data_IF_062953548099
#
_entry.id   IF_062953548099
#
_cell.length_a   1.000
_cell.length_b   1.000
_cell.length_c   1.000
_cell.angle_alpha   90.00
_cell.angle_beta   90.00
_cell.angle_gamma   90.00
#
_symmetry.space_group_name_H-M   'P 1'
#
loop_
_entity.id
_entity.type
_entity.pdbx_description
1 polymer ?
#
# COMPACT_ATOMS: atom_id res chain seq x y z
N UNK A 1 -26.87 10.82 -47.58
CA UNK A 1 -26.00 11.67 -46.96
C UNK A 1 -25.52 11.15 -45.79
N UNK A 2 -24.48 10.55 -45.08
CA UNK A 2 -23.57 10.16 -44.52
C UNK A 2 -24.08 10.89 -43.11
N UNK A 3 -24.35 11.41 -42.22
CA UNK A 3 -24.13 12.43 -40.92
C UNK A 3 -22.85 12.05 -39.92
N UNK A 4 -21.41 12.21 -40.57
CA UNK A 4 -20.25 12.12 -39.58
C UNK A 4 -20.65 12.77 -38.22
N UNK A 5 -21.02 12.13 -37.33
CA UNK A 5 -21.22 13.05 -36.09
C UNK A 5 -19.56 13.57 -36.45
N UNK A 6 -19.56 14.31 -36.20
CA UNK A 6 -18.52 15.41 -35.93
C UNK A 6 -18.10 15.12 -34.13
N UNK A 7 -16.78 13.86 -33.35
CA UNK A 7 -16.86 14.02 -32.53
C UNK A 7 -16.04 15.65 -31.79
N UNK A 8 -16.69 16.04 -31.00
CA UNK A 8 -16.18 17.61 -30.53
C UNK A 8 -15.15 16.96 -29.90
N UNK A 9 -14.15 17.46 -29.82
CA UNK A 9 -12.81 17.31 -28.94
C UNK A 9 -12.99 17.92 -27.61
N UNK A 10 -13.68 17.27 -26.88
CA UNK A 10 -13.92 17.77 -25.50
C UNK A 10 -12.24 17.77 -24.58
N UNK A 11 -12.23 18.49 -24.54
CA UNK A 11 -10.17 19.11 -23.86
C UNK A 11 -11.17 18.50 -22.22
N UNK A 12 -9.94 17.58 -21.63
CA UNK A 12 -10.23 16.81 -20.67
C UNK A 12 -10.52 17.70 -19.56
N UNK A 13 -10.42 19.17 -19.35
CA UNK A 13 -11.06 20.43 -18.48
C UNK A 13 -13.03 20.69 -18.96
N UNK A 14 -13.00 20.02 -19.97
CA UNK A 14 -14.43 20.01 -20.62
C UNK A 14 -15.25 18.70 -19.66
N UNK A 15 -14.95 18.27 -18.83
CA UNK A 15 -15.90 17.13 -18.27
C UNK A 15 -15.43 17.36 -16.95
N UNK A 16 -16.87 17.81 -16.03
CA UNK A 16 -16.90 18.08 -14.66
C UNK A 16 -16.41 16.64 -13.79
N UNK A 17 -15.77 16.85 -12.61
CA UNK A 17 -15.77 15.48 -11.82
C UNK A 17 -17.39 15.27 -11.53
N UNK A 18 -17.04 13.87 -11.53
CA UNK A 18 -18.13 13.40 -10.49
C UNK A 18 -18.02 13.61 -9.12
N UNK A 19 -19.54 13.52 -8.78
CA UNK A 19 -19.57 13.85 -7.39
C UNK A 19 -19.04 12.85 -5.83
N UNK A 20 -19.13 11.42 -6.35
CA UNK A 20 -17.94 10.65 -5.96
C UNK A 20 -16.35 11.10 -5.98
N UNK A 21 -15.88 11.40 -7.19
CA UNK A 21 -14.47 12.06 -7.57
C UNK A 21 -14.01 12.98 -6.04
N UNK A 22 -15.30 14.29 -6.23
CA UNK A 22 -14.71 14.72 -5.42
C UNK A 22 -14.91 14.66 -3.41
N UNK A 23 -16.02 13.50 -3.14
CA UNK A 23 -16.30 12.71 -2.17
C UNK A 23 -14.76 11.93 -1.48
N UNK A 24 -14.01 11.00 -2.54
CA UNK A 24 -13.40 10.80 -2.68
C UNK A 24 -11.78 11.69 -2.17
N UNK A 25 -11.74 12.63 -3.33
CA UNK A 25 -10.92 13.30 -2.84
C UNK A 25 -10.68 14.10 -1.36
N UNK A 26 -12.01 14.45 -0.93
CA UNK A 26 -11.85 15.06 0.02
C UNK A 26 -11.40 14.62 1.28
N UNK A 27 -12.39 12.85 1.51
CA UNK A 27 -12.11 12.07 2.37
C UNK A 27 -10.34 11.42 2.63
N UNK A 28 -10.12 11.23 1.09
CA UNK A 28 -8.65 10.45 1.09
C UNK A 28 -7.73 10.88 0.67
N UNK A 29 -7.14 12.20 -0.02
CA UNK A 29 -6.20 12.75 -0.51
C UNK A 29 -6.00 14.35 -0.51
N UNK A 30 -7.46 15.10 -0.17
CA UNK A 30 -7.00 16.10 0.55
C UNK A 30 -6.02 16.61 1.63
N UNK A 31 -5.39 17.66 1.57
CA UNK A 31 -4.22 17.63 2.73
C UNK A 31 -4.92 18.29 3.80
N UNK A 32 -5.51 18.44 4.86
CA UNK A 32 -5.73 19.38 6.32
C UNK A 32 -4.95 19.28 7.41
N UNK A 33 -4.76 20.39 7.91
CA UNK A 33 -3.76 20.65 9.02
C UNK A 33 -4.63 19.43 10.23
N UNK A 34 -3.95 19.58 11.43
CA UNK A 34 -4.48 18.80 12.74
C UNK A 34 -5.82 19.31 13.11
N UNK A 35 -6.09 20.51 12.97
CA UNK A 35 -7.55 20.95 13.36
C UNK A 35 -8.37 20.99 12.68
N UNK A 36 -7.90 20.12 11.48
CA UNK A 36 -9.17 19.81 9.99
C UNK A 36 -9.35 20.70 9.18
N UNK A 37 -8.49 21.89 9.05
CA UNK A 37 -8.32 23.25 8.25
C UNK A 37 -7.92 22.64 7.06
N UNK A 38 -8.60 22.59 5.86
CA UNK A 38 -8.31 21.94 4.58
C UNK A 38 -6.60 23.10 4.06
N UNK A 39 -5.87 22.84 4.03
CA UNK A 39 -4.49 22.56 3.28
C UNK A 39 -4.75 23.41 2.06
N UNK A 40 -5.05 21.90 1.17
CA UNK A 40 -5.84 21.98 0.02
C UNK A 40 -7.09 22.12 -0.07
N UNK A 41 -7.51 23.84 -1.01
CA UNK A 41 -8.84 24.21 -1.42
C UNK A 41 -8.95 23.57 -2.17
N UNK A 42 -8.58 23.00 -3.48
CA UNK A 42 -9.40 22.70 -4.44
C UNK A 42 -7.93 21.83 -4.85
N UNK A 43 -8.99 20.48 -5.50
CA UNK A 43 -8.12 19.34 -6.05
C UNK A 43 -6.62 19.70 -7.11
N UNK A 44 -6.83 21.32 -7.39
CA UNK A 44 -5.76 21.25 -8.43
C UNK A 44 -4.65 22.00 -7.61
N UNK A 45 -5.25 22.43 -6.00
CA UNK A 45 -3.14 22.40 -5.33
C UNK A 45 -3.35 21.52 -4.56
N UNK A 46 -4.24 20.01 -4.55
CA UNK A 46 -3.38 18.93 -4.40
C UNK A 46 -2.01 18.60 -5.50
N UNK A 47 -2.59 18.53 -6.53
CA UNK A 47 -2.01 18.84 -8.14
C UNK A 47 -0.61 19.60 -7.55
N UNK A 48 -0.68 20.90 -7.71
CA UNK A 48 0.30 21.29 -7.31
C UNK A 48 0.93 21.31 -6.37
N UNK A 49 0.64 21.08 -5.23
CA UNK A 49 1.39 20.36 -4.17
C UNK A 49 2.52 18.81 -4.66
N UNK A 50 1.56 18.36 -4.60
CA UNK A 50 2.24 16.68 -5.55
C UNK A 50 3.52 17.19 -6.71
N UNK A 51 3.21 18.08 -7.54
CA UNK A 51 4.24 18.87 -8.36
C UNK A 51 5.26 19.10 -7.74
N UNK A 52 5.22 19.98 -7.03
CA UNK A 52 6.05 20.87 -6.39
C UNK A 52 7.36 19.65 -5.63
N UNK A 53 6.81 19.20 -4.82
CA UNK A 53 7.10 17.97 -4.16
C UNK A 53 8.25 16.87 -5.04
N UNK A 54 7.57 16.75 -6.47
CA UNK A 54 8.13 15.97 -7.26
C UNK A 54 9.35 16.59 -7.84
N UNK A 55 9.04 18.11 -8.51
CA UNK A 55 9.90 18.92 -8.58
C UNK A 55 11.48 19.00 -7.75
N UNK A 56 10.78 19.23 -6.96
CA UNK A 56 12.72 19.32 -5.47
C UNK A 56 13.26 18.79 -5.60
N UNK A 57 12.70 17.02 -5.86
CA UNK A 57 13.99 16.26 -6.09
C UNK A 57 15.15 16.85 -7.52
N UNK A 58 14.67 17.22 -8.13
CA UNK A 58 15.69 17.90 -8.79
C UNK A 58 16.42 18.50 -9.10
N UNK A 59 17.69 19.16 -9.82
CA UNK A 59 18.46 19.80 -9.36
C UNK A 59 18.34 21.47 -9.79
N UNK A 60 18.39 22.56 -9.14
CA UNK A 60 17.91 23.46 -8.92
C UNK A 60 17.94 24.54 -10.00
N UNK A 61 18.27 24.90 -11.03
CA UNK A 61 18.17 24.97 -12.60
C UNK A 61 16.76 24.10 -13.52
N UNK A 62 16.59 23.35 -12.57
CA UNK A 62 15.49 22.36 -13.60
C UNK A 62 13.97 22.06 -13.33
N UNK A 63 14.17 22.73 -11.66
CA UNK A 63 12.72 22.43 -10.66
C UNK A 63 11.66 22.87 -11.62
N UNK A 64 12.03 24.46 -11.91
CA UNK A 64 10.33 25.18 -12.48
C UNK A 64 9.96 24.45 -13.43
N UNK A 65 11.07 23.99 -14.67
CA UNK A 65 10.53 23.22 -15.69
C UNK A 65 10.17 21.69 -15.51
N UNK A 66 10.31 21.46 -14.78
CA UNK A 66 9.89 20.04 -14.21
C UNK A 66 8.52 20.45 -13.77
N UNK A 67 8.15 21.24 -12.57
CA UNK A 67 7.00 21.68 -11.73
C UNK A 67 5.74 22.10 -12.94
N UNK A 68 6.49 22.71 -13.86
CA UNK A 68 5.68 22.96 -14.77
C UNK A 68 4.52 21.94 -15.61
N UNK A 69 5.51 20.56 -16.02
CA UNK A 69 5.24 19.38 -16.52
C UNK A 69 4.48 18.74 -15.89
N UNK A 70 4.85 18.58 -14.74
CA UNK A 70 4.38 17.83 -13.75
C UNK A 70 2.71 18.07 -13.46
N UNK A 71 2.33 19.58 -13.31
CA UNK A 71 1.15 20.10 -12.92
C UNK A 71 0.87 19.61 -14.63
N UNK A 72 0.66 20.29 -15.87
CA UNK A 72 0.81 19.75 -16.70
C UNK A 72 0.18 18.54 -16.80
N UNK A 73 1.06 17.66 -16.36
CA UNK A 73 0.47 16.55 -16.83
C UNK A 73 -0.24 15.68 -15.79
N UNK A 74 -0.12 16.46 -14.21
CA UNK A 74 -1.66 15.99 -13.28
C UNK A 74 -2.62 16.30 -13.54
N UNK A 75 -3.09 17.43 -14.18
CA UNK A 75 -4.21 17.84 -14.91
C UNK A 75 -4.75 17.59 -16.04
N UNK A 76 -4.03 16.66 -16.68
CA UNK A 76 -3.99 15.90 -17.76
C UNK A 76 -4.35 14.41 -17.62
N UNK A 77 -4.64 13.74 -16.52
CA UNK A 77 -4.80 12.52 -15.97
C UNK A 77 -3.71 12.34 -15.74
N UNK A 78 -2.41 12.06 -15.85
CA UNK A 78 -0.97 11.03 -15.25
C UNK A 78 -1.26 10.89 -13.65
N UNK A 79 -2.19 10.54 -13.28
CA UNK A 79 -2.76 10.17 -11.76
C UNK A 79 -1.60 9.15 -11.46
N UNK A 80 -0.57 10.13 -10.19
CA UNK A 80 0.27 8.84 -9.24
C UNK A 80 -0.66 7.98 -8.39
N UNK A 81 -0.43 7.21 -7.74
CA UNK A 81 -0.63 6.10 -6.76
C UNK A 81 -1.03 6.94 -5.23
N UNK A 82 -1.94 6.52 -5.10
CA UNK A 82 -2.82 7.29 -3.87
C UNK A 82 -2.31 7.35 -2.28
N UNK A 83 -0.79 6.90 -2.34
CA UNK A 83 -0.15 7.29 -1.24
C UNK A 83 0.62 8.45 -1.79
N UNK A 84 1.03 8.55 -2.80
CA UNK A 84 2.36 9.95 -4.16
C UNK A 84 1.34 10.87 -3.49
N UNK A 85 -0.37 11.08 -3.76
CA UNK A 85 -1.22 11.92 -4.25
C UNK A 85 -1.71 12.40 -2.85
N UNK A 86 -1.55 11.69 -1.80
CA UNK A 86 -1.51 12.19 -0.27
C UNK A 86 -0.85 12.26 0.56
N UNK A 87 0.72 11.83 0.21
CA UNK A 87 1.53 11.96 1.16
C UNK A 87 2.74 13.09 0.41
N UNK A 88 3.02 13.02 -0.53
CA UNK A 88 3.73 14.09 -1.20
C UNK A 88 3.86 15.52 -0.82
N UNK A 89 4.98 16.41 -0.59
CA UNK A 89 4.91 17.75 0.32
C UNK A 89 3.85 17.62 0.97
N UNK A 90 3.88 16.75 2.20
CA UNK A 90 2.68 16.96 3.07
C UNK A 90 3.49 16.35 4.92
N UNK A 91 4.80 16.50 4.77
CA UNK A 91 5.73 15.96 5.72
C UNK A 91 5.18 16.76 7.11
N UNK A 92 5.01 18.18 6.61
CA UNK A 92 4.47 19.26 7.95
C UNK A 92 3.07 18.83 8.34
N UNK A 93 2.45 18.02 7.95
CA UNK A 93 1.07 17.71 8.66
C UNK A 93 1.02 16.22 8.83
N UNK A 94 1.50 15.52 8.36
CA UNK A 94 1.75 14.11 7.93
C UNK A 94 3.38 13.23 8.19
N UNK A 95 3.90 13.75 9.51
CA UNK A 95 5.75 13.64 9.18
C UNK A 95 6.10 12.39 9.53
N UNK A 96 5.15 10.82 9.61
CA UNK A 96 5.32 9.98 9.74
C UNK A 96 4.81 8.51 8.18
N UNK A 97 4.76 9.19 7.23
CA UNK A 97 3.99 8.24 6.38
C UNK A 97 4.65 8.40 5.15
N UNK A 98 4.32 7.44 4.57
CA UNK A 98 5.19 7.25 2.82
C UNK A 98 4.79 6.98 1.70
N UNK A 99 5.33 7.86 0.85
CA UNK A 99 5.25 7.98 -0.81
C UNK A 99 4.84 6.38 -1.16
N UNK A 100 5.50 5.48 -1.01
CA UNK A 100 5.28 4.44 -0.95
C UNK A 100 4.28 3.58 -0.97
N UNK A 101 3.51 2.83 -2.35
CA UNK A 101 2.34 1.65 -2.20
C UNK A 101 2.58 0.76 -1.40
N UNK A 102 3.83 -0.03 -2.38
CA UNK A 102 3.61 -1.20 -2.31
C UNK A 102 4.94 -1.50 -1.96
N UNK A 103 5.26 -2.38 -1.03
CA UNK A 103 6.31 -3.40 -0.71
C UNK A 103 6.81 -4.67 -0.80
N UNK A 104 7.88 -5.16 -0.51
CA UNK A 104 8.02 -6.62 -0.51
C UNK A 104 8.91 -6.81 1.28
N UNK A 105 8.51 -8.05 1.89
CA UNK A 105 9.60 -8.32 3.09
C UNK A 105 10.34 -8.38 2.60
N UNK A 106 11.57 -8.41 3.26
CA UNK A 106 12.70 -9.11 3.14
C UNK A 106 12.63 -10.76 3.71
N UNK A 107 13.39 -12.03 3.49
CA UNK A 107 13.10 -13.15 3.19
C UNK A 107 13.05 -13.00 5.24
N UNK A 108 11.97 -14.14 5.55
CA UNK A 108 11.64 -14.50 6.77
C UNK A 108 12.53 -15.81 7.17
N UNK A 109 13.65 -15.59 7.66
CA UNK A 109 14.26 -16.58 8.32
C UNK A 109 13.29 -17.93 9.68
N UNK A 110 13.67 -19.14 9.38
CA UNK A 110 13.23 -19.56 10.35
C UNK A 110 13.51 -19.78 11.66
N UNK A 111 13.24 -18.50 12.30
CA UNK A 111 13.57 -18.43 13.66
C UNK A 111 12.83 -17.53 14.58
N UNK A 112 12.55 -17.52 15.83
CA UNK A 112 11.45 -16.77 16.87
C UNK A 112 12.13 -15.55 16.51
N UNK A 113 13.43 -14.81 16.64
CA UNK A 113 14.08 -13.50 16.55
C UNK A 113 13.71 -12.98 14.85
N UNK A 114 13.65 -13.62 13.93
CA UNK A 114 13.56 -13.12 12.36
C UNK A 114 11.97 -13.10 12.65
N UNK A 115 11.28 -13.66 13.17
CA UNK A 115 10.03 -14.01 12.71
C UNK A 115 9.55 -12.81 13.34
N UNK A 116 9.89 -12.42 14.29
CA UNK A 116 9.49 -11.35 15.12
C UNK A 116 9.85 -10.28 14.92
N UNK A 117 11.37 -9.69 14.28
CA UNK A 117 11.26 -8.36 14.09
C UNK A 117 10.87 -8.18 12.88
N UNK A 118 10.26 -9.55 11.73
CA UNK A 118 10.34 -9.37 10.64
C UNK A 118 8.53 -8.51 11.02
N UNK A 119 7.73 -9.21 11.61
CA UNK A 119 6.38 -8.39 12.06
C UNK A 119 6.60 -7.12 12.93
N UNK A 120 7.69 -6.79 13.22
CA UNK A 120 7.93 -5.09 13.59
C UNK A 120 8.11 -4.43 12.52
N UNK A 121 8.74 -4.87 11.58
CA UNK A 121 9.15 -3.73 10.28
C UNK A 121 7.97 -3.86 9.79
N UNK A 122 7.28 -5.19 9.67
CA UNK A 122 5.82 -4.76 8.48
C UNK A 122 4.92 -4.26 9.69
N UNK A 123 4.68 -3.73 11.10
CA UNK A 123 4.05 -3.22 11.69
C UNK A 123 4.45 -1.89 11.41
N UNK A 124 5.69 -1.07 11.10
CA UNK A 124 6.13 0.39 11.21
C UNK A 124 6.33 0.17 9.57
N UNK A 125 6.09 -0.34 8.59
CA UNK A 125 5.34 -0.19 7.46
C UNK A 125 4.12 0.06 7.13
N UNK A 126 3.45 -0.59 7.46
CA UNK A 126 1.82 -0.91 7.54
C UNK A 126 1.50 0.64 8.49
N UNK A 127 1.83 0.99 9.31
CA UNK A 127 1.73 2.00 10.07
C UNK A 127 2.16 3.61 9.03
N UNK A 128 3.03 3.39 8.56
CA UNK A 128 3.64 4.37 7.57
C UNK A 128 2.30 4.49 6.31
N UNK A 129 1.91 3.70 5.87
CA UNK A 129 0.44 3.45 4.94
C UNK A 129 0.89 2.62 3.93
N UNK A 130 2.03 1.91 3.51
CA UNK A 130 2.56 1.06 3.12
C UNK A 130 1.45 -0.33 2.95
N UNK A 131 1.43 -0.68 2.08
CA UNK A 131 0.51 -2.38 1.74
C UNK A 131 2.01 -3.18 1.64
N UNK A 132 1.88 -4.39 1.87
CA UNK A 132 2.93 -5.34 2.06
C UNK A 132 2.74 -6.85 1.85
N UNK A 133 4.09 -7.64 1.05
CA UNK A 133 3.92 -8.86 0.76
C UNK A 133 4.84 -9.85 1.26
N UNK A 134 4.70 -10.90 1.90
CA UNK A 134 5.89 -12.23 2.69
C UNK A 134 5.67 -13.33 1.86
N UNK A 135 7.19 -13.70 1.82
CA UNK A 135 6.90 -15.76 1.71
C UNK A 135 7.05 -16.32 2.36
N UNK A 136 6.36 -17.19 3.32
CA UNK A 136 6.22 -18.05 4.43
C UNK A 136 6.75 -18.93 4.22
N UNK A 137 6.96 -19.80 3.03
CA UNK A 137 7.62 -21.20 3.24
C UNK A 137 9.03 -21.47 3.40
N UNK A 138 10.06 -20.51 3.75
CA UNK A 138 11.11 -20.67 4.93
C UNK A 138 10.70 -21.41 6.22
N UNK A 139 9.65 -20.85 6.42
CA UNK A 139 9.64 -21.50 8.21
C UNK A 139 9.03 -23.20 8.11
N UNK A 140 10.09 -23.67 8.77
CA UNK A 140 9.74 -25.09 9.13
C UNK A 140 7.87 -25.59 8.96
N UNK A 141 7.41 -26.69 8.61
CA UNK A 141 6.58 -27.50 8.39
C UNK A 141 5.61 -27.55 9.87
N UNK A 142 4.29 -27.19 9.94
CA UNK A 142 3.79 -27.96 11.60
C UNK A 142 4.20 -29.36 11.40
N UNK A 143 4.34 -29.56 13.14
CA UNK A 143 5.02 -30.71 13.78
C UNK A 143 6.49 -30.95 13.38
N UNK A 144 7.04 -30.38 12.44
CA UNK A 144 8.34 -30.19 12.55
C UNK A 144 9.52 -30.26 14.35
N UNK A 145 10.35 -30.95 14.10
CA UNK A 145 10.97 -30.50 15.31
C UNK A 145 11.79 -29.55 15.79
N UNK A 146 11.90 -28.34 17.13
CA UNK A 146 12.59 -26.95 17.09
C UNK A 146 13.35 -27.96 18.27
N UNK A 147 14.66 -27.92 17.90
CA UNK A 147 15.89 -28.29 18.91
C UNK A 147 16.01 -27.32 19.90
N UNK A 148 16.02 -26.09 19.82
CA UNK A 148 16.64 -25.11 21.01
C UNK A 148 14.99 -25.03 21.97
N UNK A 149 13.94 -25.29 21.41
CA UNK A 149 12.78 -25.59 23.04
C UNK A 149 12.19 -26.73 23.08
N UNK A 150 12.83 -28.31 22.23
CA UNK A 150 12.84 -29.44 23.32
C UNK A 150 11.26 -29.62 22.23
N UNK A 151 10.30 -29.00 21.51
CA UNK A 151 9.30 -29.21 21.48
C UNK A 151 8.95 -29.03 19.51
N UNK A 152 7.59 -29.29 19.02
CA UNK A 152 7.08 -29.52 17.85
C UNK A 152 6.43 -27.77 17.66
N UNK A 153 6.88 -27.76 16.33
CA UNK A 153 6.17 -26.08 15.82
C UNK A 153 4.91 -26.45 15.64
N UNK A 154 3.99 -25.60 15.71
CA UNK A 154 2.61 -25.18 15.05
C UNK A 154 2.64 -24.99 13.42
N UNK A 155 3.86 -24.62 12.96
CA UNK A 155 4.36 -24.63 11.56
C UNK A 155 3.51 -22.69 11.03
N UNK A 156 3.48 -22.45 9.48
CA UNK A 156 3.55 -20.88 9.33
C UNK A 156 2.71 -20.61 9.21
N UNK A 157 1.71 -20.69 9.08
CA UNK A 157 0.15 -20.34 9.10
C UNK A 157 -0.08 -19.78 10.57
N UNK A 158 0.42 -20.91 11.73
CA UNK A 158 0.37 -19.78 12.80
C UNK A 158 1.04 -18.42 13.31
N UNK A 159 2.20 -18.66 12.64
CA UNK A 159 2.75 -17.61 12.60
C UNK A 159 2.04 -15.92 12.09
N UNK A 160 1.62 -16.85 10.83
CA UNK A 160 0.74 -16.09 9.67
C UNK A 160 -0.49 -15.25 10.65
N UNK A 161 -1.15 -15.52 11.63
CA UNK A 161 -2.02 -15.55 12.51
C UNK A 161 -1.52 -13.89 13.41
N UNK A 162 -0.15 -14.08 13.82
CA UNK A 162 0.36 -13.05 13.91
C UNK A 162 0.59 -11.44 13.63
N UNK A 163 0.71 -11.96 12.02
CA UNK A 163 0.88 -10.57 11.04
C UNK A 163 -0.57 -10.37 10.97
N UNK A 164 -1.38 -11.34 11.05
CA UNK A 164 -2.94 -10.46 10.60
C UNK A 164 -3.69 -10.20 11.95
N UNK A 165 -3.25 -10.22 13.26
CA UNK A 165 -3.63 -9.65 14.35
C UNK A 165 -2.62 -7.67 14.28
N UNK A 166 -1.42 -8.37 14.02
CA UNK A 166 -0.73 -7.02 13.93
C UNK A 166 -1.46 -5.72 12.60
N UNK A 167 -1.70 -6.16 11.83
CA UNK A 167 -2.34 -5.61 10.56
C UNK A 167 -3.48 -5.39 10.68
N UNK A 168 -4.49 -5.91 11.50
CA UNK A 168 -5.41 -5.65 12.07
C UNK A 168 -5.50 -4.62 13.54
N UNK A 169 -4.46 -4.26 14.13
CA UNK A 169 -4.22 -3.20 15.31
C UNK A 169 -3.70 -1.95 14.75
N UNK A 170 -2.88 -2.18 13.88
CA UNK A 170 -1.86 -1.22 13.23
C UNK A 170 -2.62 -0.07 12.29
N UNK A 171 -3.96 -0.35 11.73
CA UNK A 171 -4.90 0.47 11.48
C UNK A 171 -4.08 1.62 10.58
N UNK A 172 -3.46 1.21 8.87
CA UNK A 172 -2.61 2.32 8.37
C UNK A 172 -3.29 3.83 8.69
N UNK A 173 -1.90 4.87 8.97
CA UNK A 173 -2.10 5.96 8.39
C UNK A 173 -2.92 6.74 7.19
N UNK A 174 -3.56 7.63 7.39
CA UNK A 174 -4.88 8.15 6.79
C UNK A 174 -5.72 7.68 6.77
N UNK A 175 -6.40 6.79 7.72
CA UNK A 175 -7.81 6.15 7.60
C UNK A 175 -8.37 5.12 6.52
N UNK A 176 -6.80 4.21 5.95
CA UNK A 176 -6.89 3.20 5.37
C UNK A 176 -6.50 1.84 6.35
N UNK A 177 -7.25 0.68 5.59
CA UNK A 177 -7.03 -0.49 6.07
C UNK A 177 -5.80 -1.08 5.90
N UNK A 178 -5.14 -1.48 6.48
CA UNK A 178 -3.79 -1.87 6.31
C UNK A 178 -3.68 -3.45 5.30
N UNK A 179 -3.23 -3.43 4.25
CA UNK A 179 -3.82 -4.58 3.06
C UNK A 179 -2.34 -5.38 2.98
N UNK A 180 -2.09 -6.82 3.25
CA UNK A 180 -0.93 -7.69 3.27
C UNK A 180 -1.36 -8.72 2.12
N UNK A 181 -0.18 -9.09 1.59
CA UNK A 181 -0.15 -10.73 0.43
C UNK A 181 0.89 -11.28 1.55
N UNK A 182 0.12 -12.86 1.48
CA UNK A 182 1.00 -13.78 2.11
C UNK A 182 1.10 -14.95 0.70
N UNK A 183 2.55 -15.07 0.47
CA UNK A 183 2.32 -16.39 -0.76
C UNK A 183 3.43 -17.48 0.05
N UNK A 184 2.82 -18.57 -0.64
CA UNK A 184 3.60 -19.58 -0.54
C UNK A 184 3.80 -20.87 -1.28
N UNK A 185 4.83 -21.69 -1.05
CA UNK A 185 5.36 -22.38 -1.65
C UNK A 185 4.80 -23.67 -1.90
N UNK A 186 4.17 -24.27 -3.65
CA UNK A 186 3.45 -25.15 -3.45
C UNK A 186 3.54 -26.12 -3.26
N UNK A 187 5.17 -26.35 -3.27
CA UNK A 187 5.86 -27.93 -2.37
C UNK A 187 5.87 -28.07 -0.93
N UNK A 188 5.40 -26.44 -0.40
CA UNK A 188 5.92 -26.59 0.88
C UNK A 188 4.93 -28.06 1.41
N UNK A 189 5.03 -28.56 2.64
CA UNK A 189 4.45 -29.85 3.22
C UNK A 189 3.00 -28.44 3.50
N UNK A 190 3.11 -27.97 4.29
CA UNK A 190 1.85 -27.51 4.45
C UNK A 190 0.94 -26.38 3.41
N UNK A 191 1.30 -26.74 1.89
CA UNK A 191 0.43 -26.11 1.00
C UNK A 191 -1.10 -26.28 1.38
N UNK A 192 -1.52 -27.46 1.40
CA UNK A 192 -2.86 -27.84 1.45
C UNK A 192 -3.59 -27.18 2.72
N UNK A 193 -3.11 -26.90 3.92
CA UNK A 193 -3.42 -25.99 4.82
C UNK A 193 -3.90 -24.69 4.14
N UNK A 194 -2.77 -23.71 3.86
CA UNK A 194 -2.58 -22.73 3.30
C UNK A 194 -3.53 -22.25 2.23
N UNK A 195 -3.98 -23.44 1.07
CA UNK A 195 -5.00 -23.19 0.80
C UNK A 195 -6.23 -23.38 1.22
N UNK A 196 -6.30 -23.93 2.26
CA UNK A 196 -7.64 -24.12 3.35
C UNK A 196 -7.71 -23.13 4.44
N UNK A 197 -7.01 -22.00 4.76
CA UNK A 197 -6.95 -21.29 5.61
C UNK A 197 -8.13 -20.14 5.73
N UNK A 198 -8.25 -19.73 4.08
CA UNK A 198 -9.22 -18.58 4.54
C UNK A 198 -10.94 -19.21 4.74
N UNK A 199 -11.20 -20.62 4.45
CA UNK A 199 -12.49 -21.45 4.88
C UNK A 199 -12.96 -20.90 6.34
N UNK A 200 -12.36 -21.10 7.29
CA UNK A 200 -12.45 -20.62 8.28
C UNK A 200 -13.11 -19.14 8.56
N UNK A 201 -14.08 -18.66 8.63
CA UNK A 201 -14.59 -17.46 8.63
C UNK A 201 -13.59 -16.66 9.61
N UNK A 202 -13.01 -15.40 8.81
CA UNK A 202 -12.48 -14.20 9.50
C UNK A 202 -10.70 -14.67 10.16
N UNK A 203 -10.44 -15.94 9.96
CA UNK A 203 -9.15 -15.97 9.78
C UNK A 203 -8.36 -15.82 8.48
N UNK A 204 -7.25 -14.72 8.70
CA UNK A 204 -6.03 -14.34 7.28
C UNK A 204 -6.85 -13.10 6.87
N UNK A 205 -7.89 -12.59 7.23
CA UNK A 205 -8.67 -11.59 6.85
C UNK A 205 -7.57 -10.13 5.91
N UNK A 206 -6.51 -9.97 6.81
CA UNK A 206 -5.95 -8.79 6.29
C UNK A 206 -4.94 -9.39 4.96
N UNK A 207 -4.86 -10.33 4.86
CA UNK A 207 -4.27 -11.06 3.89
C UNK A 207 -5.21 -11.32 2.74
N UNK A 208 -4.58 -11.43 1.06
CA UNK A 208 -4.27 -11.70 0.28
C UNK A 208 -3.83 -12.53 -0.05
N UNK A 209 -3.91 -14.02 -0.07
CA UNK A 209 -3.29 -15.20 -0.08
C UNK A 209 -2.81 -15.67 -1.79
N UNK A 210 -1.47 -16.56 -2.41
CA UNK A 210 -1.45 -17.13 -3.69
C UNK A 210 -0.04 -17.81 -3.18
N UNK A 211 -0.39 -19.15 -4.23
CA UNK A 211 0.81 -19.82 -4.06
C UNK A 211 1.29 -19.52 -5.07
N UNK A 212 2.82 -20.26 -4.86
CA UNK A 212 3.64 -19.89 -5.75
C UNK A 212 4.11 -21.23 -6.68
N UNK A 213 3.74 -21.06 -7.62
CA UNK A 213 4.00 -22.48 -8.43
C UNK A 213 5.01 -22.75 -9.50
N UNK A 214 5.89 -23.10 -9.93
CA UNK A 214 7.09 -23.94 -10.76
C UNK A 214 6.48 -24.01 -11.51
N UNK A 215 7.45 -24.37 -12.63
CA UNK A 215 7.30 -24.52 -13.90
C UNK A 215 7.58 -26.02 -14.37
#
# INVERSE_FOLDING_TARGET
MNSVVKLEHKDVDAIPFQEASLDIWDKKYRLSAKDGTPVDKTMDDTYKRVARALADVENEGARELWYEKFVWALRRGAIPAGRVTSNAGALEHKPATSTINCTVSGIIADSMDDILNKVHEAGLTLKAGCGIGYEFSTLRPRGAYVSGAGAYTSGPLSFMDIYDKMCFTVSSAGGRRGAQMGTFDVGHPDSMEFIRAKREAGRLRQFNLSLLVTD
#
